data_IF_972120481415
#
_entry.id   IF_972120481415
#
_cell.length_a   1.000
_cell.length_b   1.000
_cell.length_c   1.000
_cell.angle_alpha   90.00
_cell.angle_beta   90.00
_cell.angle_gamma   90.00
#
_symmetry.space_group_name_H-M   'P 1'
#
loop_
_entity.id
_entity.type
_entity.pdbx_description
1 polymer ?
2 non-polymer ?
3 non-polymer ?
4 non-polymer ?
5 water ?
#
# COMPACT_ATOMS: atom_id res chain seq x y z
N UNK A 1 -26.21 -11.35 4.04
CA UNK A 1 -25.99 -12.17 2.82
C UNK A 1 -24.65 -12.90 2.82
N UNK A 2 -24.64 -14.08 2.19
CA UNK A 2 -23.47 -14.95 2.14
C UNK A 2 -22.97 -15.10 0.69
N UNK A 3 -22.10 -14.21 0.24
CA UNK A 3 -21.54 -14.30 -1.11
C UNK A 3 -20.08 -14.71 -1.03
N UNK A 4 -19.70 -15.78 -1.75
CA UNK A 4 -18.34 -16.31 -1.68
C UNK A 4 -17.33 -15.27 -2.20
N UNK A 5 -16.26 -15.05 -1.44
CA UNK A 5 -15.20 -14.13 -1.88
C UNK A 5 -14.66 -14.52 -3.24
N UNK A 6 -14.51 -15.82 -3.44
CA UNK A 6 -14.01 -16.39 -4.69
C UNK A 6 -14.76 -15.86 -5.91
N UNK A 7 -16.07 -15.61 -5.76
CA UNK A 7 -16.89 -15.05 -6.83
C UNK A 7 -16.40 -13.69 -7.33
N UNK A 8 -15.54 -13.01 -6.56
CA UNK A 8 -15.01 -11.72 -6.98
C UNK A 8 -13.57 -11.79 -7.43
N UNK A 9 -12.81 -12.68 -6.80
CA UNK A 9 -11.36 -12.68 -6.86
C UNK A 9 -10.79 -12.49 -8.27
N UNK A 10 -9.75 -11.68 -8.33
CA UNK A 10 -9.02 -11.38 -9.56
C UNK A 10 -8.69 -12.71 -10.21
N UNK A 11 -9.39 -12.97 -11.32
CA UNK A 11 -9.36 -14.25 -12.03
C UNK A 11 -8.10 -14.33 -12.86
N UNK A 12 -7.35 -13.21 -12.81
CA UNK A 12 -5.99 -13.17 -13.25
C UNK A 12 -5.23 -14.10 -12.30
N UNK A 13 -4.11 -14.61 -12.77
CA UNK A 13 -3.25 -15.39 -11.90
C UNK A 13 -2.45 -14.44 -11.04
N UNK A 14 -2.20 -14.85 -9.81
CA UNK A 14 -1.57 -13.95 -8.84
C UNK A 14 -0.06 -13.99 -9.01
N UNK A 15 0.54 -12.81 -9.11
CA UNK A 15 1.99 -12.68 -9.18
C UNK A 15 2.60 -12.96 -7.80
N UNK A 16 3.55 -13.90 -7.76
CA UNK A 16 4.22 -14.27 -6.52
C UNK A 16 5.74 -14.27 -6.65
N UNK A 17 6.40 -14.30 -5.49
CA UNK A 17 7.82 -14.62 -5.39
C UNK A 17 8.04 -15.75 -4.38
N UNK A 18 9.31 -16.17 -4.25
CA UNK A 18 9.70 -17.27 -3.37
C UNK A 18 10.60 -16.74 -2.25
N UNK A 19 10.71 -17.48 -1.12
CA UNK A 19 11.52 -16.99 0.00
C UNK A 19 12.96 -16.67 -0.39
N UNK A 20 13.47 -17.39 -1.39
CA UNK A 20 14.85 -17.23 -1.87
C UNK A 20 14.98 -16.22 -3.02
N UNK A 21 13.85 -15.69 -3.48
CA UNK A 21 13.87 -14.57 -4.43
C UNK A 21 14.50 -13.37 -3.72
N UNK A 22 15.48 -12.73 -4.35
CA UNK A 22 16.17 -11.60 -3.74
C UNK A 22 15.22 -10.42 -3.56
N UNK A 23 15.54 -9.56 -2.60
CA UNK A 23 14.84 -8.29 -2.43
C UNK A 23 14.85 -7.49 -3.74
N UNK A 24 16.01 -7.41 -4.42
CA UNK A 24 16.11 -6.73 -5.72
C UNK A 24 15.04 -7.24 -6.70
N UNK A 25 15.01 -8.56 -6.90
CA UNK A 25 14.08 -9.18 -7.84
C UNK A 25 12.62 -8.96 -7.44
N UNK A 26 12.35 -9.03 -6.13
CA UNK A 26 11.02 -8.74 -5.60
C UNK A 26 10.59 -7.31 -5.93
N UNK A 27 11.53 -6.37 -5.80
CA UNK A 27 11.30 -4.97 -6.16
C UNK A 27 10.95 -4.80 -7.63
N UNK A 28 11.73 -5.44 -8.49
CA UNK A 28 11.49 -5.42 -9.93
C UNK A 28 10.13 -5.99 -10.26
N UNK A 29 9.78 -7.08 -9.59
CA UNK A 29 8.49 -7.73 -9.79
C UNK A 29 7.34 -6.81 -9.41
N UNK A 30 7.46 -6.17 -8.25
CA UNK A 30 6.49 -5.17 -7.80
C UNK A 30 6.33 -4.09 -8.84
N UNK A 31 7.48 -3.61 -9.33
CA UNK A 31 7.54 -2.53 -10.28
C UNK A 31 6.93 -2.91 -11.61
N UNK A 32 7.36 -4.05 -12.13
CA UNK A 32 6.95 -4.53 -13.45
C UNK A 32 5.50 -4.93 -13.49
N UNK A 33 4.98 -5.42 -12.38
CA UNK A 33 3.60 -5.86 -12.38
C UNK A 33 2.66 -4.83 -11.81
N UNK A 34 3.22 -3.70 -11.35
CA UNK A 34 2.43 -2.62 -10.78
C UNK A 34 1.73 -3.07 -9.50
N UNK A 35 1.82 -4.37 -9.21
CA UNK A 35 1.24 -4.92 -8.01
C UNK A 35 2.11 -4.59 -6.82
N UNK A 36 1.57 -3.78 -5.92
CA UNK A 36 2.34 -3.37 -4.77
C UNK A 36 2.20 -4.35 -3.57
N UNK A 37 1.72 -5.56 -3.86
CA UNK A 37 1.55 -6.61 -2.83
C UNK A 37 1.83 -8.01 -3.39
N UNK A 38 2.89 -8.64 -2.88
CA UNK A 38 3.35 -9.94 -3.39
C UNK A 38 3.36 -11.04 -2.32
N UNK A 39 2.49 -12.06 -2.48
CA UNK A 39 2.52 -13.27 -1.66
C UNK A 39 3.83 -14.01 -1.88
N UNK A 40 4.42 -14.47 -0.78
CA UNK A 40 5.62 -15.30 -0.86
C UNK A 40 5.17 -16.74 -0.66
N UNK A 41 5.50 -17.58 -1.64
CA UNK A 41 5.10 -18.98 -1.63
C UNK A 41 6.29 -19.92 -1.85
N UNK A 42 6.12 -21.18 -1.47
CA UNK A 42 7.06 -22.24 -1.84
C UNK A 42 6.93 -22.58 -3.32
N UNK A 43 8.04 -23.04 -3.90
CA UNK A 43 8.18 -23.20 -5.35
C UNK A 43 7.37 -24.28 -6.13
N UNK A 44 7.20 -25.50 -5.65
CA UNK A 44 7.30 -25.94 -4.26
C UNK A 44 5.99 -26.70 -4.10
N UNK A 45 5.25 -26.37 -3.05
CA UNK A 45 3.86 -26.84 -2.91
C UNK A 45 2.87 -25.68 -3.02
N UNK A 46 3.40 -24.48 -3.27
CA UNK A 46 2.61 -23.26 -3.48
C UNK A 46 1.92 -22.75 -2.20
N UNK A 47 2.43 -23.18 -1.04
CA UNK A 47 1.91 -22.73 0.24
C UNK A 47 2.37 -21.31 0.52
N UNK A 48 1.42 -20.46 0.92
CA UNK A 48 1.72 -19.10 1.33
C UNK A 48 2.54 -19.15 2.62
N UNK A 49 3.78 -18.67 2.53
CA UNK A 49 4.68 -18.65 3.69
C UNK A 49 5.01 -17.22 4.10
N UNK A 50 4.63 -16.27 3.26
CA UNK A 50 4.92 -14.86 3.53
C UNK A 50 4.19 -13.91 2.60
N UNK A 51 4.38 -12.62 2.86
CA UNK A 51 3.85 -11.56 2.01
C UNK A 51 4.81 -10.37 2.10
N UNK A 52 4.99 -9.68 0.99
CA UNK A 52 5.82 -8.49 0.97
C UNK A 52 5.14 -7.38 0.18
N UNK A 53 5.02 -6.21 0.82
CA UNK A 53 4.39 -5.05 0.18
C UNK A 53 5.40 -3.92 0.08
N UNK A 54 4.97 -2.83 -0.56
CA UNK A 54 5.79 -1.63 -0.68
C UNK A 54 6.11 -1.05 0.69
N UNK A 55 5.22 -1.28 1.66
CA UNK A 55 5.46 -0.84 3.03
C UNK A 55 6.65 -1.54 3.68
N UNK A 56 6.83 -2.83 3.38
CA UNK A 56 8.02 -3.56 3.85
C UNK A 56 9.30 -3.02 3.22
N UNK A 57 9.20 -2.59 1.96
CA UNK A 57 10.34 -1.96 1.30
C UNK A 57 10.66 -0.61 1.93
N UNK A 58 9.62 0.15 2.28
CA UNK A 58 9.79 1.45 2.94
C UNK A 58 10.41 1.31 4.34
N UNK A 59 10.11 0.20 5.02
CA UNK A 59 10.67 -0.17 6.31
C UNK A 59 12.19 -0.40 6.16
N UNK A 60 12.52 -1.34 5.29
CA UNK A 60 13.87 -1.69 4.85
C UNK A 60 14.75 -0.49 4.42
N UNK A 61 14.14 0.47 3.74
CA UNK A 61 14.83 1.66 3.24
C UNK A 61 15.24 2.65 4.34
N UNK A 62 14.61 2.55 5.51
CA UNK A 62 14.91 3.46 6.61
C UNK A 62 13.77 3.75 7.58
N UNK A 63 12.55 3.31 7.23
CA UNK A 63 11.36 3.65 7.99
C UNK A 63 11.10 2.83 9.24
N UNK A 64 11.79 1.71 9.37
CA UNK A 64 11.60 0.84 10.53
C UNK A 64 12.77 -0.09 10.79
N UNK A 65 12.48 -1.17 11.51
CA UNK A 65 13.51 -2.08 12.00
C UNK A 65 14.22 -2.87 10.90
N UNK A 66 13.59 -3.00 9.74
CA UNK A 66 14.19 -3.77 8.63
C UNK A 66 15.39 -3.07 7.98
N UNK A 67 15.49 -1.76 8.22
CA UNK A 67 16.62 -0.94 7.78
C UNK A 67 17.98 -1.44 8.26
N UNK A 68 18.00 -2.08 9.43
CA UNK A 68 19.25 -2.58 10.00
C UNK A 68 19.89 -3.73 9.23
N UNK A 69 19.13 -4.32 8.30
CA UNK A 69 19.70 -5.26 7.33
C UNK A 69 20.70 -4.52 6.44
N UNK A 70 20.33 -3.31 6.03
CA UNK A 70 21.26 -2.41 5.33
C UNK A 70 22.32 -1.86 6.29
N UNK A 71 21.88 -1.09 7.29
CA UNK A 71 22.80 -0.34 8.16
C UNK A 71 23.80 -1.23 8.90
N UNK A 72 23.35 -2.36 9.45
CA UNK A 72 24.22 -3.22 10.26
C UNK A 72 24.93 -4.34 9.49
N UNK A 73 24.19 -5.38 9.09
CA UNK A 73 24.79 -6.53 8.42
C UNK A 73 25.59 -6.13 7.18
N UNK A 74 25.09 -5.14 6.44
CA UNK A 74 25.68 -4.73 5.17
C UNK A 74 26.29 -3.33 5.18
N UNK A 75 26.49 -2.81 6.37
CA UNK A 75 27.26 -1.57 6.58
C UNK A 75 26.90 -0.49 5.56
N UNK A 76 25.61 -0.15 5.55
CA UNK A 76 25.03 0.93 4.74
C UNK A 76 25.06 0.72 3.21
N UNK A 77 25.33 -0.52 2.77
CA UNK A 77 25.34 -0.85 1.34
C UNK A 77 24.00 -1.39 0.83
N UNK A 78 23.18 -0.48 0.32
CA UNK A 78 21.83 -0.80 -0.22
C UNK A 78 21.87 -1.85 -1.31
N UNK A 79 22.93 -1.85 -2.12
CA UNK A 79 23.06 -2.72 -3.27
C UNK A 79 23.45 -4.16 -2.94
N UNK A 80 24.27 -4.34 -1.91
CA UNK A 80 24.58 -5.67 -1.41
C UNK A 80 23.39 -6.23 -0.63
N UNK A 81 22.72 -5.35 0.12
CA UNK A 81 21.59 -5.72 0.97
C UNK A 81 20.41 -6.27 0.17
N UNK A 82 20.21 -5.72 -1.03
CA UNK A 82 19.09 -6.16 -1.87
C UNK A 82 19.33 -7.52 -2.55
N UNK A 83 20.52 -8.08 -2.36
CA UNK A 83 20.80 -9.45 -2.78
C UNK A 83 20.38 -10.47 -1.74
N UNK A 84 20.00 -9.99 -0.54
CA UNK A 84 19.44 -10.84 0.51
C UNK A 84 18.13 -11.45 0.03
N UNK A 85 17.85 -12.71 0.43
CA UNK A 85 16.56 -13.30 0.06
C UNK A 85 15.42 -12.53 0.70
N UNK A 86 14.26 -12.53 0.03
CA UNK A 86 13.10 -11.77 0.47
C UNK A 86 12.58 -12.25 1.85
N UNK A 87 12.91 -13.48 2.21
CA UNK A 87 12.50 -14.05 3.50
C UNK A 87 13.06 -13.25 4.69
N UNK A 88 14.11 -12.47 4.44
CA UNK A 88 14.73 -11.64 5.48
C UNK A 88 13.88 -10.44 5.88
N UNK A 89 13.00 -9.99 4.98
CA UNK A 89 12.16 -8.82 5.24
C UNK A 89 10.65 -9.03 5.01
N UNK A 90 10.26 -10.23 4.59
CA UNK A 90 8.84 -10.49 4.37
C UNK A 90 8.10 -10.61 5.71
N UNK A 91 6.79 -10.36 5.67
CA UNK A 91 5.94 -10.63 6.81
C UNK A 91 5.51 -12.08 6.78
N UNK A 92 5.63 -12.76 7.93
CA UNK A 92 5.14 -14.12 8.07
C UNK A 92 3.89 -14.11 8.93
N UNK A 93 3.32 -15.27 9.22
CA UNK A 93 2.04 -15.33 9.95
C UNK A 93 1.01 -14.48 9.18
N UNK A 94 0.84 -14.79 7.89
CA UNK A 94 0.02 -13.99 6.97
C UNK A 94 -1.47 -14.07 7.30
N UNK A 95 -2.19 -12.96 7.13
CA UNK A 95 -3.65 -12.99 7.24
C UNK A 95 -4.26 -13.42 5.90
N UNK A 96 -4.87 -14.60 5.89
CA UNK A 96 -5.43 -15.19 4.68
C UNK A 96 -6.91 -15.50 4.85
N UNK A 97 -7.59 -15.78 3.74
CA UNK A 97 -8.97 -16.27 3.77
C UNK A 97 -9.06 -17.67 3.14
N UNK A 98 -9.89 -18.52 3.73
CA UNK A 98 -10.15 -19.86 3.19
C UNK A 98 -10.98 -19.72 1.91
N UNK A 99 -10.82 -20.66 0.98
CA UNK A 99 -11.46 -20.53 -0.34
C UNK A 99 -13.00 -20.49 -0.27
N UNK A 100 -13.53 -20.87 0.88
CA UNK A 100 -14.97 -20.82 1.15
C UNK A 100 -15.41 -19.56 1.89
N UNK A 101 -14.48 -18.64 2.13
CA UNK A 101 -14.79 -17.40 2.86
C UNK A 101 -15.79 -16.52 2.09
N UNK A 102 -16.59 -15.76 2.84
CA UNK A 102 -17.59 -14.88 2.22
C UNK A 102 -17.19 -13.41 2.31
N UNK A 103 -17.85 -12.60 1.49
CA UNK A 103 -17.61 -11.15 1.38
C UNK A 103 -17.58 -10.43 2.73
N UNK A 104 -18.52 -10.78 3.61
CA UNK A 104 -18.63 -10.17 4.93
C UNK A 104 -17.42 -10.50 5.79
N UNK A 105 -16.90 -11.71 5.66
CA UNK A 105 -15.68 -12.08 6.36
C UNK A 105 -14.52 -11.22 5.87
N UNK A 106 -14.35 -11.12 4.55
CA UNK A 106 -13.29 -10.32 3.94
C UNK A 106 -13.31 -8.88 4.44
N UNK A 107 -14.52 -8.31 4.48
CA UNK A 107 -14.76 -6.94 4.92
C UNK A 107 -14.38 -6.75 6.40
N UNK A 108 -14.87 -7.65 7.26
CA UNK A 108 -14.53 -7.63 8.67
C UNK A 108 -13.03 -7.75 8.86
N UNK A 109 -12.41 -8.65 8.08
CA UNK A 109 -10.97 -8.81 8.09
C UNK A 109 -10.27 -7.50 7.70
N UNK A 110 -10.73 -6.85 6.64
CA UNK A 110 -10.17 -5.57 6.22
C UNK A 110 -10.35 -4.48 7.29
N UNK A 111 -11.54 -4.43 7.87
CA UNK A 111 -11.89 -3.38 8.82
C UNK A 111 -11.24 -3.53 10.21
N UNK A 112 -11.01 -4.77 10.63
CA UNK A 112 -10.53 -5.02 11.99
C UNK A 112 -9.05 -5.43 12.08
N UNK A 113 -8.52 -6.01 11.02
CA UNK A 113 -7.13 -6.49 11.02
C UNK A 113 -6.16 -5.60 10.25
N UNK A 114 -6.57 -4.38 9.93
CA UNK A 114 -5.70 -3.41 9.27
C UNK A 114 -4.90 -3.99 8.10
N UNK A 115 -5.58 -4.73 7.21
CA UNK A 115 -5.00 -5.15 5.94
C UNK A 115 -5.91 -4.66 4.79
N UNK A 116 -5.32 -4.50 3.60
CA UNK A 116 -6.07 -4.04 2.43
C UNK A 116 -6.23 -5.11 1.38
N UNK A 117 -5.60 -6.26 1.60
CA UNK A 117 -5.63 -7.35 0.63
C UNK A 117 -5.22 -8.63 1.33
N UNK A 118 -5.86 -9.73 0.98
CA UNK A 118 -5.54 -11.00 1.60
C UNK A 118 -5.51 -12.15 0.61
N UNK A 119 -4.49 -13.04 0.74
CA UNK A 119 -4.42 -14.25 -0.05
C UNK A 119 -5.58 -15.17 0.28
N UNK A 120 -6.14 -15.79 -0.75
CA UNK A 120 -7.18 -16.80 -0.58
C UNK A 120 -6.52 -18.15 -0.72
N UNK A 121 -6.59 -18.96 0.33
CA UNK A 121 -5.94 -20.26 0.35
C UNK A 121 -6.95 -21.39 0.55
N UNK A 122 -6.50 -22.61 0.26
CA UNK A 122 -7.29 -23.80 0.53
C UNK A 122 -6.89 -24.38 1.89
N UNK A 123 -7.32 -25.61 2.16
CA UNK A 123 -7.05 -26.25 3.45
C UNK A 123 -5.59 -26.63 3.67
N UNK A 124 -4.84 -26.82 2.58
CA UNK A 124 -3.40 -27.04 2.69
C UNK A 124 -2.63 -25.72 2.74
N UNK A 125 -3.37 -24.61 2.70
CA UNK A 125 -2.79 -23.26 2.73
C UNK A 125 -2.04 -22.93 1.44
N UNK A 126 -2.36 -23.65 0.38
CA UNK A 126 -1.83 -23.37 -0.96
C UNK A 126 -2.56 -22.18 -1.53
N UNK A 127 -1.84 -21.35 -2.28
CA UNK A 127 -2.43 -20.14 -2.85
C UNK A 127 -3.43 -20.42 -3.97
N UNK A 128 -4.64 -19.91 -3.80
CA UNK A 128 -5.72 -20.06 -4.76
C UNK A 128 -5.89 -18.75 -5.53
N UNK A 129 -6.05 -17.66 -4.79
CA UNK A 129 -6.27 -16.32 -5.34
C UNK A 129 -5.91 -15.25 -4.31
N UNK A 130 -6.36 -14.01 -4.56
CA UNK A 130 -6.21 -12.91 -3.62
C UNK A 130 -7.36 -11.91 -3.77
N UNK A 131 -7.79 -11.31 -2.66
CA UNK A 131 -8.85 -10.29 -2.67
C UNK A 131 -8.38 -9.01 -1.97
N UNK A 132 -8.66 -7.86 -2.58
CA UNK A 132 -8.32 -6.56 -2.01
C UNK A 132 -9.60 -5.79 -1.68
N UNK A 133 -9.45 -4.70 -0.92
CA UNK A 133 -10.55 -3.80 -0.63
C UNK A 133 -11.14 -3.20 -1.90
N UNK A 134 -10.29 -3.00 -2.90
CA UNK A 134 -10.71 -2.47 -4.20
C UNK A 134 -11.65 -3.42 -4.94
N UNK A 135 -11.34 -4.72 -4.93
CA UNK A 135 -12.19 -5.73 -5.55
C UNK A 135 -13.58 -5.74 -4.92
N UNK A 136 -13.63 -5.62 -3.58
CA UNK A 136 -14.90 -5.59 -2.86
C UNK A 136 -15.70 -4.30 -3.15
N UNK A 137 -15.02 -3.15 -3.15
CA UNK A 137 -15.68 -1.89 -3.48
C UNK A 137 -16.23 -1.88 -4.91
N UNK A 138 -15.42 -2.40 -5.85
CA UNK A 138 -15.81 -2.53 -7.25
C UNK A 138 -17.06 -3.40 -7.39
N UNK A 139 -17.07 -4.53 -6.69
CA UNK A 139 -18.18 -5.48 -6.75
C UNK A 139 -19.48 -4.98 -6.12
N UNK A 140 -19.38 -4.02 -5.19
CA UNK A 140 -20.55 -3.55 -4.44
C UNK A 140 -20.87 -2.07 -4.66
N UNK A 141 -20.23 -1.47 -5.66
CA UNK A 141 -20.34 -0.03 -5.91
C UNK A 141 -21.77 0.45 -6.14
N UNK A 142 -22.53 -0.29 -6.95
CA UNK A 142 -23.92 0.05 -7.24
C UNK A 142 -24.90 -0.40 -6.15
N UNK A 143 -24.34 -0.86 -5.02
CA UNK A 143 -25.13 -1.21 -3.85
C UNK A 143 -24.95 -0.16 -2.76
N UNK A 144 -24.21 0.89 -3.08
CA UNK A 144 -24.10 2.07 -2.23
C UNK A 144 -25.25 3.01 -2.59
N UNK A 145 -26.06 3.34 -1.59
CA UNK A 145 -27.12 4.34 -1.71
C UNK A 145 -26.56 5.63 -2.32
N UNK A 146 -27.20 6.11 -3.38
CA UNK A 146 -26.74 7.29 -4.12
C UNK A 146 -26.72 8.58 -3.31
N UNK A 147 -27.43 8.57 -2.19
CA UNK A 147 -27.55 9.75 -1.34
C UNK A 147 -26.58 9.78 -0.17
N UNK A 148 -25.97 8.62 0.13
CA UNK A 148 -24.98 8.55 1.20
C UNK A 148 -23.80 9.47 0.95
N UNK A 149 -23.51 10.31 1.94
CA UNK A 149 -22.47 11.32 1.82
C UNK A 149 -21.18 10.84 2.53
N UNK A 150 -20.05 11.46 2.22
CA UNK A 150 -18.76 11.00 2.76
C UNK A 150 -18.45 11.46 4.20
N UNK A 151 -19.14 12.50 4.68
CA UNK A 151 -18.84 13.15 5.96
C UNK A 151 -18.49 12.22 7.14
N UNK A 152 -19.37 11.25 7.42
CA UNK A 152 -19.21 10.31 8.54
C UNK A 152 -18.00 9.38 8.41
N UNK A 153 -17.45 9.29 7.20
CA UNK A 153 -16.42 8.31 6.88
C UNK A 153 -15.03 8.94 6.87
N UNK A 154 -14.98 10.26 6.84
CA UNK A 154 -13.73 11.00 6.78
C UNK A 154 -12.91 10.83 8.05
N UNK A 155 -11.63 10.50 7.88
CA UNK A 155 -10.69 10.47 8.99
C UNK A 155 -10.19 11.89 9.22
N UNK A 156 -10.61 12.45 10.35
CA UNK A 156 -10.37 13.86 10.67
C UNK A 156 -8.90 14.20 10.95
N UNK A 157 -8.30 13.47 11.89
CA UNK A 157 -6.92 13.72 12.29
C UNK A 157 -5.95 13.15 11.26
N UNK A 158 -5.44 14.00 10.38
CA UNK A 158 -4.54 13.52 9.32
C UNK A 158 -3.09 13.59 9.74
N UNK A 159 -2.38 12.48 9.53
CA UNK A 159 -0.94 12.45 9.62
C UNK A 159 -0.41 12.87 8.25
N UNK A 160 0.59 13.73 8.27
CA UNK A 160 0.92 14.53 7.11
C UNK A 160 2.43 14.61 6.94
N UNK A 161 2.88 14.88 5.71
CA UNK A 161 4.27 15.19 5.44
C UNK A 161 4.35 16.62 4.92
N UNK A 162 5.54 17.22 4.97
CA UNK A 162 5.73 18.57 4.43
C UNK A 162 6.68 18.55 3.23
N UNK A 163 6.61 19.59 2.36
CA UNK A 163 7.43 19.57 1.14
C UNK A 163 8.94 19.46 1.37
N UNK A 164 9.42 19.96 2.50
CA UNK A 164 10.84 19.93 2.84
C UNK A 164 11.32 18.68 3.54
N UNK A 165 10.39 17.81 3.93
CA UNK A 165 10.72 16.61 4.71
C UNK A 165 11.57 15.63 3.91
N UNK A 166 12.59 15.05 4.56
CA UNK A 166 13.47 14.09 3.91
C UNK A 166 12.79 12.72 3.83
N UNK A 167 13.10 11.94 2.78
CA UNK A 167 12.48 10.64 2.56
C UNK A 167 12.66 9.71 3.75
N UNK A 168 13.85 9.72 4.33
CA UNK A 168 14.15 8.90 5.50
C UNK A 168 13.20 9.18 6.66
N UNK A 169 12.76 10.44 6.81
CA UNK A 169 11.82 10.84 7.86
C UNK A 169 10.36 10.51 7.54
N UNK A 170 9.96 10.73 6.29
CA UNK A 170 8.60 10.41 5.85
C UNK A 170 8.39 8.90 5.95
N UNK A 171 9.43 8.14 5.63
CA UNK A 171 9.42 6.67 5.72
C UNK A 171 9.14 6.18 7.13
N UNK A 172 9.75 6.83 8.12
CA UNK A 172 9.44 6.60 9.53
C UNK A 172 7.97 6.83 9.80
N UNK A 173 7.48 8.00 9.39
CA UNK A 173 6.09 8.40 9.59
C UNK A 173 5.13 7.37 9.00
N UNK A 174 5.42 6.92 7.78
CA UNK A 174 4.59 5.95 7.09
C UNK A 174 4.54 4.63 7.85
N UNK A 175 5.72 4.10 8.19
CA UNK A 175 5.84 2.79 8.80
C UNK A 175 5.29 2.78 10.23
N UNK A 176 5.64 3.81 11.01
CA UNK A 176 5.19 3.91 12.40
C UNK A 176 3.67 4.02 12.52
N UNK A 177 3.05 4.77 11.62
CA UNK A 177 1.60 4.95 11.68
C UNK A 177 0.83 3.93 10.85
N UNK A 178 1.55 3.16 10.03
CA UNK A 178 0.93 2.17 9.14
C UNK A 178 0.11 2.80 8.02
N UNK A 179 0.53 3.99 7.59
CA UNK A 179 -0.14 4.71 6.50
C UNK A 179 0.74 4.77 5.27
N UNK A 180 0.27 4.20 4.17
CA UNK A 180 1.03 4.21 2.91
C UNK A 180 1.00 5.57 2.21
N UNK A 181 -0.06 6.34 2.42
CA UNK A 181 -0.14 7.66 1.80
C UNK A 181 -0.30 8.80 2.77
N UNK A 182 0.50 9.82 2.53
CA UNK A 182 0.48 11.02 3.33
C UNK A 182 0.18 12.22 2.44
N UNK A 183 -0.88 12.97 2.78
CA UNK A 183 -1.07 14.23 2.08
C UNK A 183 0.12 15.13 2.40
N UNK A 184 0.60 15.88 1.41
CA UNK A 184 1.70 16.82 1.66
C UNK A 184 1.11 18.21 1.90
N UNK A 185 1.41 18.76 3.08
CA UNK A 185 0.77 19.99 3.54
C UNK A 185 1.81 21.04 3.94
N UNK A 186 1.57 22.27 3.49
CA UNK A 186 2.42 23.39 3.84
C UNK A 186 1.55 24.59 4.24
N UNK A 187 1.80 25.13 5.44
CA UNK A 187 1.02 26.23 5.99
C UNK A 187 -0.50 25.94 6.02
N UNK A 188 -0.85 24.69 6.29
CA UNK A 188 -2.24 24.26 6.35
C UNK A 188 -2.87 23.93 5.00
N UNK A 189 -2.11 24.15 3.92
CA UNK A 189 -2.59 23.94 2.57
C UNK A 189 -2.03 22.66 1.94
N UNK A 190 -2.90 21.92 1.25
CA UNK A 190 -2.50 20.73 0.49
C UNK A 190 -1.65 21.14 -0.70
N UNK A 191 -0.42 20.66 -0.75
CA UNK A 191 0.45 20.96 -1.88
C UNK A 191 0.83 19.70 -2.67
N UNK A 192 0.42 18.54 -2.16
CA UNK A 192 0.74 17.30 -2.83
C UNK A 192 0.34 16.04 -2.09
N UNK A 193 0.68 14.91 -2.71
CA UNK A 193 0.54 13.60 -2.08
C UNK A 193 1.82 12.80 -2.32
N UNK A 194 2.18 11.98 -1.34
CA UNK A 194 3.31 11.08 -1.44
C UNK A 194 2.87 9.73 -0.87
N UNK A 195 3.21 8.65 -1.57
CA UNK A 195 2.82 7.31 -1.12
C UNK A 195 4.03 6.38 -1.11
N UNK A 196 3.86 5.20 -0.51
CA UNK A 196 4.94 4.21 -0.47
C UNK A 196 5.35 3.75 -1.87
N UNK A 197 4.40 3.75 -2.80
CA UNK A 197 4.65 3.43 -4.21
C UNK A 197 5.66 4.39 -4.86
N UNK A 198 5.56 5.67 -4.49
CA UNK A 198 6.51 6.69 -4.97
C UNK A 198 7.94 6.38 -4.55
N UNK A 199 8.11 5.83 -3.35
CA UNK A 199 9.43 5.49 -2.82
C UNK A 199 10.02 4.30 -3.61
N UNK A 200 9.15 3.38 -4.03
CA UNK A 200 9.53 2.23 -4.87
C UNK A 200 9.89 2.68 -6.30
N UNK A 201 9.06 3.56 -6.87
CA UNK A 201 9.32 4.13 -8.19
C UNK A 201 10.69 4.80 -8.23
N UNK A 202 10.99 5.57 -7.18
CA UNK A 202 12.28 6.24 -7.06
C UNK A 202 13.47 5.28 -7.16
N UNK A 203 13.40 4.13 -6.46
CA UNK A 203 14.50 3.15 -6.49
C UNK A 203 14.81 2.62 -7.89
N UNK A 204 13.77 2.52 -8.72
CA UNK A 204 13.93 2.04 -10.09
C UNK A 204 14.11 3.15 -11.10
N UNK A 205 14.62 4.30 -10.65
CA UNK A 205 14.89 5.43 -11.53
C UNK A 205 16.34 5.42 -12.01
N UNK A 206 16.58 6.10 -13.13
CA UNK A 206 17.94 6.34 -13.62
C UNK A 206 18.73 7.16 -12.60
N UNK A 207 18.07 8.16 -12.04
CA UNK A 207 18.65 9.01 -11.00
C UNK A 207 19.19 8.17 -9.83
N UNK A 208 18.51 7.08 -9.52
CA UNK A 208 18.87 6.21 -8.40
C UNK A 208 19.87 5.11 -8.75
N UNK A 209 19.83 4.58 -9.97
CA UNK A 209 20.83 3.59 -10.42
C UNK A 209 22.21 4.24 -10.54
N UNK A 210 22.21 5.56 -10.71
CA UNK A 210 23.43 6.35 -10.75
C UNK A 210 24.12 6.48 -9.38
N UNK A 211 23.37 6.90 -8.36
CA UNK A 211 23.89 7.08 -7.00
C UNK A 211 24.25 5.75 -6.33
N UNK A 212 23.69 4.65 -6.81
CA UNK A 212 23.93 3.36 -6.18
C UNK A 212 25.28 2.77 -6.60
N UNK A 213 25.54 2.76 -7.90
CA UNK A 213 26.78 2.25 -8.49
C UNK A 213 27.93 3.19 -8.16
N UNK A 214 27.66 4.49 -8.26
CA UNK A 214 28.56 5.52 -7.79
C UNK A 214 27.81 6.36 -6.76
N UNK A 215 27.44 5.70 -5.67
CA UNK A 215 26.79 6.37 -4.55
C UNK A 215 27.47 5.97 -3.26
N UNK A 216 27.18 6.67 -2.17
CA UNK A 216 26.10 7.67 -2.04
C UNK A 216 24.67 7.13 -2.05
N UNK A 217 24.47 6.09 -1.25
CA UNK A 217 23.17 5.50 -0.94
C UNK A 217 22.30 6.51 -0.20
N UNK A 218 22.91 7.22 0.75
CA UNK A 218 22.20 8.14 1.63
C UNK A 218 21.47 9.24 0.86
N UNK A 219 21.99 9.60 -0.31
CA UNK A 219 21.39 10.63 -1.14
C UNK A 219 19.99 10.28 -1.64
N UNK A 220 19.70 8.97 -1.71
CA UNK A 220 18.35 8.52 -2.03
C UNK A 220 17.40 8.82 -0.86
N UNK A 221 17.79 8.45 0.36
CA UNK A 221 16.94 8.69 1.51
C UNK A 221 16.95 10.15 1.98
N UNK A 222 17.80 10.97 1.37
CA UNK A 222 17.87 12.40 1.66
C UNK A 222 16.99 13.27 0.77
N UNK A 223 16.43 12.68 -0.28
CA UNK A 223 15.56 13.42 -1.19
C UNK A 223 14.39 14.00 -0.41
N UNK A 224 14.07 15.26 -0.71
CA UNK A 224 12.96 15.92 -0.05
C UNK A 224 11.68 15.67 -0.83
N UNK A 225 10.55 15.74 -0.13
CA UNK A 225 9.25 15.38 -0.71
C UNK A 225 8.87 16.16 -1.95
N UNK A 226 9.23 17.46 -1.97
CA UNK A 226 8.95 18.33 -3.10
C UNK A 226 9.50 17.79 -4.42
N UNK A 227 10.63 17.10 -4.35
CA UNK A 227 11.28 16.54 -5.53
C UNK A 227 10.49 15.41 -6.16
N UNK A 228 9.73 14.68 -5.34
CA UNK A 228 9.13 13.43 -5.79
C UNK A 228 7.61 13.28 -5.60
N UNK A 229 7.01 14.18 -4.82
CA UNK A 229 5.57 14.08 -4.54
C UNK A 229 4.74 14.36 -5.80
N UNK A 230 3.52 13.84 -5.81
CA UNK A 230 2.55 14.20 -6.84
C UNK A 230 1.92 15.52 -6.39
N UNK A 231 2.10 16.57 -7.19
CA UNK A 231 1.61 17.90 -6.83
C UNK A 231 0.12 18.07 -7.05
N UNK A 232 -0.40 17.44 -8.09
CA UNK A 232 -1.80 17.62 -8.43
C UNK A 232 -2.64 16.44 -7.99
N UNK A 233 -3.40 16.68 -6.94
CA UNK A 233 -4.01 15.62 -6.16
C UNK A 233 -5.49 15.52 -6.45
N UNK A 234 -5.97 14.29 -6.59
CA UNK A 234 -7.39 14.02 -6.64
C UNK A 234 -7.89 14.08 -5.20
N UNK A 235 -8.65 15.14 -4.92
CA UNK A 235 -9.12 15.44 -3.57
C UNK A 235 -10.63 15.26 -3.47
N UNK A 236 -11.13 15.08 -2.25
CA UNK A 236 -12.57 15.05 -2.01
C UNK A 236 -13.00 16.23 -1.16
N UNK A 237 -14.31 16.41 -0.99
CA UNK A 237 -14.84 17.45 -0.11
C UNK A 237 -16.10 17.04 0.62
N UNK A 238 -16.32 17.66 1.77
CA UNK A 238 -17.50 17.44 2.58
C UNK A 238 -18.74 17.73 1.76
N UNK A 239 -19.68 16.79 1.78
CA UNK A 239 -20.89 16.91 0.98
C UNK A 239 -20.83 16.11 -0.32
N UNK A 240 -19.64 15.67 -0.72
CA UNK A 240 -19.50 14.78 -1.87
C UNK A 240 -20.16 13.45 -1.56
N UNK A 241 -20.74 12.82 -2.58
CA UNK A 241 -21.40 11.53 -2.41
C UNK A 241 -20.38 10.43 -2.23
N UNK A 242 -20.69 9.48 -1.36
CA UNK A 242 -19.82 8.34 -1.08
C UNK A 242 -19.61 7.49 -2.33
N UNK A 243 -20.71 7.25 -3.04
CA UNK A 243 -20.67 6.47 -4.28
C UNK A 243 -19.79 7.12 -5.34
N UNK A 244 -19.85 8.44 -5.45
CA UNK A 244 -18.99 9.18 -6.39
C UNK A 244 -17.53 8.93 -6.08
N UNK A 245 -17.17 9.15 -4.81
CA UNK A 245 -15.81 8.99 -4.32
C UNK A 245 -15.33 7.55 -4.53
N UNK A 246 -16.15 6.59 -4.14
CA UNK A 246 -15.85 5.16 -4.32
C UNK A 246 -15.59 4.83 -5.78
N UNK A 247 -16.45 5.32 -6.67
CA UNK A 247 -16.31 5.10 -8.11
C UNK A 247 -14.99 5.66 -8.63
N UNK A 248 -14.65 6.85 -8.18
CA UNK A 248 -13.40 7.51 -8.54
C UNK A 248 -12.16 6.68 -8.16
N UNK A 249 -12.17 6.14 -6.94
CA UNK A 249 -11.10 5.27 -6.44
C UNK A 249 -10.89 4.04 -7.32
N UNK A 250 -11.99 3.32 -7.54
CA UNK A 250 -11.99 2.06 -8.25
C UNK A 250 -11.69 2.22 -9.74
N UNK A 251 -12.14 3.31 -10.35
CA UNK A 251 -11.89 3.56 -11.77
C UNK A 251 -10.48 4.10 -12.04
N UNK A 252 -9.79 4.50 -10.97
CA UNK A 252 -8.46 5.08 -11.09
C UNK A 252 -7.34 4.34 -10.36
N UNK A 253 -7.69 3.23 -9.70
CA UNK A 253 -6.74 2.51 -8.85
C UNK A 253 -6.06 3.44 -7.85
N UNK A 254 -6.88 4.26 -7.19
CA UNK A 254 -6.42 5.17 -6.17
C UNK A 254 -7.13 4.77 -4.89
N UNK A 255 -6.37 4.71 -3.79
CA UNK A 255 -6.91 4.22 -2.55
C UNK A 255 -7.25 5.29 -1.54
N UNK A 256 -6.77 6.51 -1.77
CA UNK A 256 -6.92 7.59 -0.78
C UNK A 256 -7.05 8.98 -1.41
N UNK A 257 -8.05 9.72 -0.93
CA UNK A 257 -8.24 11.11 -1.36
C UNK A 257 -8.18 12.05 -0.16
N UNK A 258 -7.23 13.00 -0.15
CA UNK A 258 -7.28 14.05 0.88
C UNK A 258 -8.58 14.84 0.75
N UNK A 259 -9.19 15.20 1.88
CA UNK A 259 -10.44 15.97 1.89
C UNK A 259 -10.14 17.44 2.12
N UNK A 260 -10.50 18.29 1.15
CA UNK A 260 -10.10 19.69 1.19
C UNK A 260 -11.21 20.75 1.15
N UNK A 261 -10.91 21.85 1.83
CA UNK A 261 -11.47 23.17 1.61
C UNK A 261 -11.52 23.56 0.14
N UNK A 262 -12.37 24.53 -0.20
CA UNK A 262 -12.28 25.24 -1.47
C UNK A 262 -10.98 26.07 -1.46
N UNK A 263 -10.47 26.36 -0.26
CA UNK A 263 -9.17 27.02 -0.09
C UNK A 263 -8.01 26.03 0.08
N UNK A 264 -8.29 24.75 -0.12
CA UNK A 264 -7.30 23.65 -0.01
C UNK A 264 -6.73 23.46 1.39
N UNK A 265 -7.49 23.85 2.41
CA UNK A 265 -7.17 23.51 3.80
C UNK A 265 -7.66 22.09 4.08
N UNK A 266 -6.87 21.34 4.85
CA UNK A 266 -7.12 19.92 5.07
C UNK A 266 -8.18 19.67 6.13
N UNK A 267 -9.26 19.01 5.71
CA UNK A 267 -10.34 18.67 6.63
C UNK A 267 -10.25 17.21 7.07
N UNK A 268 -9.55 16.41 6.27
CA UNK A 268 -9.41 14.99 6.54
C UNK A 268 -8.83 14.21 5.37
N UNK A 269 -8.98 12.90 5.44
CA UNK A 269 -8.59 11.99 4.38
C UNK A 269 -9.63 10.87 4.38
N UNK A 270 -9.94 10.34 3.20
CA UNK A 270 -10.83 9.19 3.07
C UNK A 270 -10.18 8.14 2.18
N UNK A 271 -10.26 6.89 2.60
CA UNK A 271 -9.59 5.81 1.89
C UNK A 271 -10.56 4.67 1.60
N UNK A 272 -10.08 3.67 0.88
CA UNK A 272 -10.89 2.50 0.53
C UNK A 272 -11.42 1.78 1.75
N UNK A 273 -10.61 1.74 2.82
CA UNK A 273 -11.06 1.09 4.06
C UNK A 273 -12.25 1.84 4.66
N UNK A 274 -12.21 3.17 4.61
CA UNK A 274 -13.32 3.98 5.08
C UNK A 274 -14.58 3.70 4.29
N UNK A 275 -14.48 3.76 2.96
CA UNK A 275 -15.60 3.46 2.09
C UNK A 275 -16.27 2.15 2.52
N UNK A 276 -15.46 1.15 2.85
CA UNK A 276 -15.96 -0.18 3.24
C UNK A 276 -16.73 -0.23 4.57
N UNK A 277 -16.62 0.84 5.37
CA UNK A 277 -17.39 0.95 6.62
C UNK A 277 -18.89 1.06 6.36
N UNK A 278 -19.25 1.53 5.16
CA UNK A 278 -20.63 1.58 4.72
C UNK A 278 -21.25 0.18 4.76
N UNK A 279 -20.47 -0.82 4.37
CA UNK A 279 -20.93 -2.21 4.40
C UNK A 279 -20.54 -2.92 5.70
N UNK A 280 -20.07 -2.17 6.69
CA UNK A 280 -19.75 -2.74 8.00
C UNK A 280 -20.99 -3.37 8.62
#
# INVERSE_FOLDING_TARGET
MFVRVMKIAQNKKIVTVYPTTTIRKALMTMNENKYRRLPVVNAGNNKVVGIITSMDIVDFMGGGSKYNLIREKHERNFLAAINEPVREIMEENVITLKENADIDEAIETFLTKNVGGAPIVNDENQLISLITERDVIRALLDKIDENEVIDDYITRDVIVATPGERLKDVARTMVRNGFRRLPVVSEGRLVGIITSTDFIKLLGSDWAFNHMQTGNVREITNVRMEEIMKRDVITAKEGDKLKKIAEIMVTNDIGALPVVDENLRIKGIITEKDVLKYFA
#
